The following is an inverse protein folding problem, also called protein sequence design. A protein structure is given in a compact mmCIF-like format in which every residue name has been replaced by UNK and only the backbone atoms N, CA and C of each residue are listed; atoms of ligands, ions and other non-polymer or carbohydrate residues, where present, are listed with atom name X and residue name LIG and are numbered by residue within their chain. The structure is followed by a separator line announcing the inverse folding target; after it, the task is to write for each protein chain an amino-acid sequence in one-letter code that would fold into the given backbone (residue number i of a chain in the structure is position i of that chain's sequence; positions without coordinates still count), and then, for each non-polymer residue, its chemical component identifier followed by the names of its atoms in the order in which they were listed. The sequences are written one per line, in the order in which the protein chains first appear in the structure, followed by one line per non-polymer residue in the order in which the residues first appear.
data_IF_033889930351
#
_entry.id   IF_033889930351
#
_cell.length_a   1.000
_cell.length_b   1.000
_cell.length_c   1.000
_cell.angle_alpha   90.00
_cell.angle_beta   90.00
_cell.angle_gamma   90.00
#
_symmetry.space_group_name_H-M   'P 1'
#
loop_
_entity.id
_entity.type
_entity.pdbx_description
1 polymer ?
#
# COMPACT_ATOMS: atom_id res chain seq x y z
N UNK A 1 -25.06 -49.97 20.78
CA UNK A 1 -23.83 -50.07 20.66
C UNK A 1 -23.11 -48.86 19.12
N UNK A 2 -24.57 -49.03 17.77
CA UNK A 2 -24.23 -48.34 16.71
C UNK A 2 -25.22 -46.77 16.82
N UNK A 3 -26.25 -46.81 17.86
CA UNK A 3 -26.69 -45.26 18.36
C UNK A 3 -25.31 -44.42 18.79
N UNK A 4 -24.75 -45.10 19.50
CA UNK A 4 -23.60 -44.52 20.16
C UNK A 4 -22.80 -43.87 19.13
N UNK A 5 -22.41 -44.85 18.73
CA UNK A 5 -21.31 -44.03 17.06
C UNK A 5 -21.85 -43.08 16.38
N UNK A 6 -23.12 -43.31 15.98
CA UNK A 6 -24.16 -42.06 15.26
C UNK A 6 -24.16 -40.47 16.07
N UNK A 7 -23.82 -40.81 17.27
CA UNK A 7 -24.24 -39.39 17.95
C UNK A 7 -22.62 -39.00 18.27
N UNK A 8 -21.77 -39.80 18.26
CA UNK A 8 -20.51 -39.59 18.12
C UNK A 8 -19.98 -38.37 16.58
N UNK A 9 -20.65 -39.21 15.59
CA UNK A 9 -19.97 -38.63 13.80
C UNK A 9 -21.19 -37.61 14.07
N UNK A 10 -22.62 -37.05 14.61
CA UNK A 10 -22.88 -35.70 15.07
C UNK A 10 -22.38 -34.46 15.43
N UNK A 11 -21.25 -34.94 16.32
CA UNK A 11 -20.48 -33.80 17.02
C UNK A 11 -19.48 -33.71 16.72
N UNK A 12 -18.83 -34.52 15.63
CA UNK A 12 -17.94 -34.12 14.66
C UNK A 12 -17.92 -32.71 13.54
N UNK A 13 -19.31 -32.55 13.61
CA UNK A 13 -19.45 -31.42 12.15
C UNK A 13 -19.36 -29.88 12.77
N UNK A 14 -19.55 -29.65 14.22
CA UNK A 14 -19.89 -28.30 14.54
C UNK A 14 -18.23 -27.62 14.81
N UNK A 15 -17.15 -27.59 14.06
CA UNK A 15 -16.21 -26.97 13.92
C UNK A 15 -16.50 -25.70 12.93
N UNK A 16 -17.34 -24.70 13.39
CA UNK A 16 -17.43 -23.51 12.78
C UNK A 16 -15.53 -23.14 13.09
N UNK A 17 -15.13 -22.91 11.95
CA UNK A 17 -14.03 -22.52 12.07
C UNK A 17 -13.92 -21.42 12.73
N UNK A 18 -13.76 -20.73 13.70
CA UNK A 18 -13.39 -19.53 14.14
C UNK A 18 -12.46 -18.58 13.50
N UNK A 19 -13.19 -17.67 13.14
CA UNK A 19 -11.88 -16.51 12.32
C UNK A 19 -10.79 -16.63 12.89
N UNK A 20 -9.90 -16.38 12.31
CA UNK A 20 -8.12 -16.18 13.01
C UNK A 20 -7.88 -14.82 14.16
N UNK A 21 -7.82 -15.17 15.15
CA UNK A 21 -7.42 -14.36 16.55
C UNK A 21 -6.92 -12.89 16.16
N UNK A 22 -6.11 -12.96 15.11
CA UNK A 22 -5.30 -11.78 14.97
C UNK A 22 -6.28 -11.05 13.43
N UNK A 23 -7.18 -11.66 12.99
CA UNK A 23 -8.05 -10.63 12.09
C UNK A 23 -9.00 -9.16 12.53
N UNK A 24 -9.49 -9.66 13.38
CA UNK A 24 -10.05 -8.03 14.10
C UNK A 24 -8.73 -7.29 14.26
N UNK A 25 -8.03 -7.49 14.70
CA UNK A 25 -6.45 -6.38 14.45
C UNK A 25 -6.25 -5.97 13.36
N UNK A 26 -6.20 -7.21 12.60
CA UNK A 26 -5.38 -6.50 11.49
C UNK A 26 -6.41 -5.60 10.27
N UNK A 27 -7.96 -5.90 10.88
CA UNK A 27 -9.00 -5.29 9.94
C UNK A 27 -8.84 -3.03 10.07
N UNK A 28 -8.45 -3.28 11.17
CA UNK A 28 -8.06 -2.12 11.55
C UNK A 28 -7.07 -1.03 11.04
N UNK A 29 -6.45 -1.76 10.30
CA UNK A 29 -4.95 -1.64 9.48
C UNK A 29 -5.37 -0.74 7.59
N UNK A 30 -7.07 -1.68 7.72
CA UNK A 30 -7.50 -1.66 6.17
C UNK A 30 -8.14 -0.29 6.12
N UNK A 31 -8.02 0.70 5.05
CA UNK A 31 -8.72 1.77 5.24
C UNK A 31 -9.39 1.96 3.55
N UNK A 32 -10.54 2.77 3.45
CA UNK A 32 -10.85 3.22 2.10
C UNK A 32 -10.38 4.50 1.85
N UNK A 33 -9.77 4.47 0.90
CA UNK A 33 -9.14 5.61 -0.04
C UNK A 33 -10.15 6.28 -0.73
N UNK A 34 -10.24 7.56 -0.93
CA UNK A 34 -10.97 8.45 -1.89
C UNK A 34 -9.66 9.17 -2.59
N UNK A 35 -10.08 9.48 -3.71
CA UNK A 35 -9.28 10.02 -4.60
C UNK A 35 -10.01 11.53 -5.28
N UNK A 36 -9.25 12.68 -5.33
CA UNK A 36 -9.96 14.03 -6.08
C UNK A 36 -9.35 13.88 -7.31
N UNK A 37 -10.04 14.70 -8.41
CA UNK A 37 -9.41 15.26 -9.48
C UNK A 37 -9.17 16.44 -9.39
N UNK A 38 -9.37 16.79 -10.61
CA UNK A 38 -9.54 18.51 -10.74
C UNK A 38 -10.95 19.00 -10.06
N UNK A 39 -10.93 20.42 -9.58
CA UNK A 39 -12.30 20.60 -8.68
C UNK A 39 -12.81 20.02 -7.74
N UNK A 40 -11.90 19.74 -6.91
CA UNK A 40 -12.37 18.44 -6.05
C UNK A 40 -13.27 17.58 -6.15
N UNK A 41 -13.32 17.01 -7.10
CA UNK A 41 -14.85 15.83 -7.73
C UNK A 41 -13.54 14.87 -7.33
N UNK A 42 -14.69 13.83 -6.78
CA UNK A 42 -14.35 12.29 -6.66
C UNK A 42 -13.91 11.80 -7.92
N UNK A 43 -12.77 11.33 -7.85
CA UNK A 43 -12.19 10.72 -9.15
C UNK A 43 -12.34 9.29 -9.07
N UNK A 44 -11.97 8.12 -8.07
CA UNK A 44 -11.78 6.87 -7.47
C UNK A 44 -11.77 6.93 -6.13
N UNK A 45 -12.70 5.60 -5.71
CA UNK A 45 -12.81 5.10 -4.31
C UNK A 45 -12.29 3.45 -4.39
N UNK A 46 -11.45 3.19 -3.26
CA UNK A 46 -10.83 1.95 -3.56
C UNK A 46 -10.41 1.64 -1.91
N UNK A 47 -9.25 0.65 -1.87
CA UNK A 47 -9.20 0.42 -0.54
C UNK A 47 -8.04 0.39 -0.58
N UNK A 48 -7.16 0.67 0.60
CA UNK A 48 -5.23 0.37 0.88
C UNK A 48 -5.34 -0.16 2.45
N UNK A 49 -4.07 -0.67 2.94
CA UNK A 49 -3.61 -0.35 4.25
C UNK A 49 -2.55 0.21 4.55
N UNK A 50 -2.32 -0.16 5.96
CA UNK A 50 -1.18 0.45 6.67
C UNK A 50 -0.17 -0.63 6.47
N UNK A 51 1.15 -0.50 6.35
CA UNK A 51 1.91 -1.19 6.38
C UNK A 51 3.63 -1.14 7.42
N UNK A 52 2.81 0.41 7.89
CA UNK A 52 3.61 1.28 9.03
C UNK A 52 2.99 1.94 10.11
N UNK A 53 3.17 2.04 11.26
CA UNK A 53 2.87 2.43 12.46
C UNK A 53 2.88 4.30 12.43
N UNK A 54 3.96 4.65 11.79
CA UNK A 54 3.85 6.09 11.28
C UNK A 54 3.85 6.86 9.77
N UNK A 55 2.47 5.59 9.56
CA UNK A 55 1.21 6.03 8.40
C UNK A 55 1.74 5.88 6.48
N UNK A 56 3.03 4.87 6.49
CA UNK A 56 3.28 3.96 5.13
C UNK A 56 2.49 3.12 5.05
N UNK A 57 1.36 3.23 3.50
CA UNK A 57 0.31 2.66 3.28
C UNK A 57 0.89 2.07 1.82
N UNK A 58 -0.17 0.86 1.41
CA UNK A 58 -0.36 0.54 0.24
C UNK A 58 -1.54 0.76 -0.58
N UNK A 59 -1.84 0.52 -1.97
CA UNK A 59 -2.62 0.72 -2.79
C UNK A 59 -2.76 -0.03 -3.59
N UNK A 60 -3.70 0.47 -4.91
CA UNK A 60 -3.34 0.63 -6.45
C UNK A 60 -3.04 1.55 -6.77
N UNK A 61 -2.01 1.98 -8.11
CA UNK A 61 -1.59 2.79 -8.38
C UNK A 61 -2.95 3.52 -9.33
N UNK A 62 -3.74 2.74 -10.11
CA UNK A 62 -5.24 3.15 -10.94
C UNK A 62 -5.87 4.24 -10.18
N UNK A 63 -5.91 3.77 -8.86
CA UNK A 63 -6.92 5.07 -8.11
C UNK A 63 -6.56 6.11 -8.26
N UNK A 64 -4.99 6.15 -8.19
CA UNK A 64 -4.56 7.13 -8.06
C UNK A 64 -4.17 8.45 -9.08
N UNK A 65 -4.39 7.88 -10.51
CA UNK A 65 -4.01 7.78 -11.54
C UNK A 65 -4.59 8.95 -12.01
N UNK A 66 -4.30 10.64 -12.29
CA UNK A 66 -5.03 11.97 -12.25
C UNK A 66 -5.69 12.62 -10.82
N UNK A 67 -5.21 11.80 -9.64
CA UNK A 67 -5.66 12.42 -8.58
C UNK A 67 -4.87 13.69 -8.01
N UNK A 68 -5.56 15.01 -7.79
CA UNK A 68 -4.73 15.79 -7.38
C UNK A 68 -4.88 15.86 -5.87
N UNK A 69 -5.35 15.01 -5.25
CA UNK A 69 -5.35 15.01 -3.75
C UNK A 69 -6.08 13.44 -3.51
N UNK A 70 -5.71 12.94 -2.51
CA UNK A 70 -6.37 11.79 -1.80
C UNK A 70 -6.38 11.51 -0.03
N UNK A 71 -7.50 11.09 0.45
CA UNK A 71 -7.80 11.32 1.73
C UNK A 71 -7.92 9.85 2.06
N UNK A 72 -7.39 9.12 2.92
CA UNK A 72 -7.86 7.68 3.21
C UNK A 72 -8.79 8.01 4.25
N UNK A 73 -9.73 7.15 4.66
CA UNK A 73 -10.74 6.65 5.98
C UNK A 73 -10.68 5.14 6.89
N UNK A 74 -10.22 5.27 7.83
CA UNK A 74 -10.16 4.43 8.63
C UNK A 74 -11.49 3.70 9.31
N UNK A 75 -11.09 2.61 9.45
CA UNK A 75 -12.62 1.98 10.24
C UNK A 75 -13.29 2.53 11.27
N UNK A 76 -12.74 3.80 11.69
CA UNK A 76 -14.04 4.85 13.21
C UNK A 76 -14.26 5.52 11.95
N UNK A 77 -14.24 5.47 10.89
CA UNK A 77 -14.52 7.00 9.70
C UNK A 77 -13.67 8.08 9.83
N UNK A 78 -12.69 7.84 10.53
CA UNK A 78 -11.63 9.20 10.66
C UNK A 78 -11.00 9.66 9.29
N UNK A 79 -11.07 10.37 8.51
CA UNK A 79 -10.28 11.03 7.31
C UNK A 79 -8.92 12.04 7.80
N UNK A 80 -8.17 11.09 6.89
CA UNK A 80 -6.27 11.19 7.01
C UNK A 80 -6.42 12.06 5.81
N UNK A 81 -5.18 12.77 5.28
CA UNK A 81 -4.84 13.28 4.31
C UNK A 81 -3.84 12.67 3.67
N UNK A 82 -3.60 11.87 2.09
CA UNK A 82 -2.28 11.57 1.92
C UNK A 82 -1.66 13.14 1.37
N UNK A 83 -0.28 12.49 1.85
CA UNK A 83 1.07 13.95 2.16
C UNK A 83 1.46 13.74 1.10
N UNK A 84 2.12 12.43 0.54
CA UNK A 84 3.19 12.31 -0.54
C UNK A 84 2.95 10.68 -0.89
N UNK A 85 3.33 10.80 -2.43
CA UNK A 85 3.33 9.57 -2.82
C UNK A 85 4.90 9.59 -2.60
N UNK A 86 5.31 7.70 -2.50
CA UNK A 86 7.21 7.79 -1.73
C UNK A 86 7.35 6.20 -2.92
N UNK A 87 6.33 5.84 -4.03
CA UNK A 87 6.39 5.16 -5.14
C UNK A 87 5.57 4.90 -5.85
N UNK A 88 5.90 4.40 -6.98
CA UNK A 88 4.14 3.51 -7.89
C UNK A 88 4.68 2.73 -8.76
N UNK A 89 4.04 2.03 -9.25
CA UNK A 89 4.54 0.92 -10.21
C UNK A 89 3.38 0.67 -11.30
N UNK A 90 2.78 1.37 -12.49
CA UNK A 90 1.71 1.03 -13.16
C UNK A 90 1.66 0.06 -14.16
N UNK A 91 2.47 -1.22 -14.64
CA UNK A 91 2.75 -2.28 -15.10
C UNK A 91 1.95 -3.31 -13.83
N UNK A 92 2.39 -2.78 -12.24
CA UNK A 92 1.58 -3.97 -11.46
C UNK A 92 0.98 -3.04 -10.88
N UNK A 93 0.18 -2.41 -11.23
CA UNK A 93 -1.11 -1.44 -10.53
C UNK A 93 -1.05 -1.27 -9.11
N UNK A 94 0.71 -0.52 -8.54
CA UNK A 94 1.07 -0.50 -7.02
C UNK A 94 1.20 0.44 -6.64
N UNK A 95 0.69 1.54 -5.69
CA UNK A 95 1.51 2.51 -4.68
C UNK A 95 2.08 2.69 -3.73
N UNK A 96 2.91 3.21 -3.59
CA UNK A 96 3.25 3.60 -1.90
C UNK A 96 3.07 4.65 -1.42
N UNK A 97 2.68 4.97 -0.50
CA UNK A 97 2.24 6.75 -0.18
C UNK A 97 2.04 6.65 1.55
N UNK A 98 2.24 8.07 1.74
CA UNK A 98 2.42 8.78 2.92
C UNK A 98 1.20 9.09 3.62
N UNK A 99 0.44 8.75 4.56
CA UNK A 99 -0.58 9.95 5.16
C UNK A 99 -0.30 10.49 6.67
N UNK A 100 -0.61 11.84 6.64
CA UNK A 100 -0.53 12.38 8.12
C UNK A 100 -1.80 11.97 9.00
N UNK A 101 -1.18 11.21 9.77
CA UNK A 101 -1.21 10.83 11.17
C UNK A 101 -1.74 11.57 12.31
N UNK A 102 -1.25 12.60 11.91
CA UNK A 102 -1.34 14.03 13.12
C UNK A 102 0.06 13.33 14.13
N UNK A 103 0.97 12.78 14.06
CA UNK A 103 1.86 12.64 15.10
C UNK A 103 1.36 11.29 16.01
N UNK A 104 -0.14 10.58 15.30
CA UNK A 104 -0.32 9.60 16.35
C UNK A 104 -0.17 8.05 15.37
N UNK A 105 0.04 7.29 16.57
CA UNK A 105 0.14 5.81 15.58
C UNK A 105 -0.84 5.19 15.08
N UNK A 106 -0.91 5.05 14.41
CA UNK A 106 -1.89 4.07 13.57
C UNK A 106 -1.56 2.29 13.02
N UNK A 107 -2.96 1.50 13.50
CA UNK A 107 -2.69 -0.18 13.66
C UNK A 107 -2.02 0.12 11.86
N UNK A 108 -0.78 -1.23 11.75
CA UNK A 108 -0.18 -1.09 10.89
C UNK A 108 -0.05 -2.76 10.32
N UNK A 109 0.05 -3.17 9.33
CA UNK A 109 0.20 -5.25 8.96
C UNK A 109 1.62 -5.58 9.04
N UNK A 110 2.16 -6.38 9.61
CA UNK A 110 3.61 -6.51 8.78
C UNK A 110 3.22 -7.32 7.66
N UNK A 111 4.57 -7.13 7.22
CA UNK A 111 5.12 -7.77 6.02
C UNK A 111 5.17 -9.20 6.13
N UNK A 112 4.95 -10.51 5.10
CA UNK A 112 5.87 -12.06 5.33
C UNK A 112 6.90 -11.55 4.70
N UNK A 113 8.02 -12.32 5.63
CA UNK A 113 9.03 -12.52 4.95
C UNK A 113 9.62 -13.47 4.18
N UNK A 114 8.90 -14.11 4.16
CA UNK A 114 8.44 -15.48 2.89
C UNK A 114 7.01 -15.60 2.63
N UNK A 115 7.35 -16.18 1.06
CA UNK A 115 6.13 -16.21 0.09
C UNK A 115 5.22 -17.39 0.35
N UNK A 116 4.09 -17.56 0.46
CA UNK A 116 3.66 -18.22 0.84
C UNK A 116 3.37 -19.57 -0.34
N UNK A 117 3.59 -21.25 0.32
CA UNK A 117 3.52 -22.06 -0.81
C UNK A 117 2.22 -22.07 -1.53
N UNK A 118 2.25 -22.61 -2.96
CA UNK A 118 1.16 -23.07 -3.42
C UNK A 118 0.27 -24.59 -2.86
N UNK A 119 -1.09 -24.29 -2.64
CA UNK A 119 -1.94 -24.93 -1.80
C UNK A 119 -1.74 -24.39 -0.79
N UNK A 120 -1.11 -22.88 0.24
CA UNK A 120 -1.12 -22.36 1.35
C UNK A 120 -2.40 -21.97 1.50
N UNK A 121 -3.33 -21.67 2.93
CA UNK A 121 -4.36 -20.69 2.63
C UNK A 121 -4.34 -19.79 2.99
N UNK A 122 -5.15 -18.54 2.63
CA UNK A 122 -4.78 -17.41 2.45
C UNK A 122 -6.07 -16.68 2.58
N UNK A 123 -5.93 -15.05 2.92
CA UNK A 123 -7.52 -14.82 3.52
C UNK A 123 -7.17 -12.97 3.30
N UNK A 124 -8.20 -12.48 2.44
CA UNK A 124 -8.41 -10.87 2.14
C UNK A 124 -9.34 -10.76 3.09
N UNK A 125 -8.92 -9.29 4.24
CA UNK A 125 -9.70 -8.54 4.49
C UNK A 125 -10.31 -7.17 4.00
N UNK A 126 -11.21 -7.38 3.87
CA UNK A 126 -12.10 -6.19 3.42
C UNK A 126 -12.23 -4.88 4.21
N UNK A 127 -12.14 -3.64 3.79
CA UNK A 127 -12.35 -2.54 4.20
C UNK A 127 -14.05 -2.92 4.98
N UNK A 128 -13.88 -2.24 5.93
CA UNK A 128 -15.59 -2.39 6.59
C UNK A 128 -15.68 -1.31 8.12
N UNK A 129 -16.45 -0.58 8.65
CA UNK A 129 -16.54 0.56 9.71
C UNK A 129 -17.34 -0.34 10.60
N UNK A 130 -17.81 -1.68 10.59
CA UNK A 130 -18.11 -2.53 11.18
C UNK A 130 -17.60 -3.12 11.84
N UNK A 131 -18.20 -3.23 13.13
CA UNK A 131 -16.72 -4.62 14.25
C UNK A 131 -17.51 -5.87 13.65
N UNK A 132 -16.71 -6.37 12.14
CA UNK A 132 -16.84 -7.29 11.86
C UNK A 132 -15.76 -8.04 12.09
N UNK A 133 -15.79 -10.02 11.91
CA UNK A 133 -14.54 -10.62 11.14
C UNK A 133 -14.89 -11.04 9.97
N UNK A 134 -15.44 -10.45 9.39
CA UNK A 134 -15.72 -11.04 8.39
C UNK A 134 -14.38 -11.09 6.75
N UNK A 135 -14.02 -11.88 6.17
CA UNK A 135 -12.94 -12.00 5.85
C UNK A 135 -13.26 -13.52 4.88
N UNK A 136 -12.81 -13.32 3.34
CA UNK A 136 -12.86 -14.08 2.61
C UNK A 136 -11.43 -14.60 2.65
N UNK A 137 -11.49 -16.27 2.60
CA UNK A 137 -10.51 -17.71 2.65
C UNK A 137 -10.45 -17.80 1.21
N UNK A 138 -9.27 -18.42 1.13
CA UNK A 138 -8.79 -19.20 -0.37
C UNK A 138 -7.64 -19.89 -0.38
N UNK A 139 -6.93 -20.32 -1.34
CA UNK A 139 -5.60 -20.83 -1.24
C UNK A 139 -4.60 -20.68 -2.61
N UNK A 140 -3.27 -20.06 -2.14
CA UNK A 140 -2.86 -20.06 -3.34
C UNK A 140 -2.60 -21.03 -4.23
N UNK A 141 -3.01 -21.07 -5.67
CA UNK A 141 -3.05 -22.21 -6.71
C UNK A 141 -1.98 -21.75 -7.66
N UNK A 142 -1.33 -20.71 -7.51
CA UNK A 142 -0.13 -20.88 -8.23
C UNK A 142 0.46 -19.20 -7.94
N UNK A 143 2.05 -19.43 -8.07
CA UNK A 143 3.01 -18.32 -7.33
C UNK A 143 4.00 -18.17 -8.83
N UNK A 144 3.94 -17.14 -9.22
CA UNK A 144 4.84 -16.86 -11.09
C UNK A 144 5.56 -15.19 -10.68
N UNK A 145 7.11 -16.06 -10.90
CA UNK A 145 7.99 -15.28 -10.24
C UNK A 145 8.28 -14.15 -11.33
N UNK A 146 8.08 -12.73 -11.11
CA UNK A 146 8.26 -11.72 -12.02
C UNK A 146 9.08 -11.11 -12.36
N UNK A 147 10.54 -11.62 -10.85
CA UNK A 147 11.51 -10.52 -10.80
C UNK A 147 12.39 -11.58 -9.60
N UNK A 148 13.44 -11.44 -9.45
CA UNK A 148 14.51 -12.61 -8.82
C UNK A 148 13.95 -12.69 -7.30
N UNK A 149 13.12 -11.73 -6.59
CA UNK A 149 12.67 -11.87 -5.57
C UNK A 149 10.98 -11.65 -5.89
N UNK A 150 10.09 -11.43 -6.50
CA UNK A 150 9.25 -10.73 -6.38
C UNK A 150 7.67 -11.90 -7.21
N UNK A 151 6.81 -12.43 -6.52
CA UNK A 151 5.74 -13.16 -6.93
C UNK A 151 4.59 -12.44 -7.41
N UNK A 152 4.20 -13.19 -8.58
CA UNK A 152 2.81 -12.90 -8.75
C UNK A 152 1.71 -13.66 -8.32
N UNK A 153 0.77 -13.81 -7.75
CA UNK A 153 -0.33 -14.88 -7.16
C UNK A 153 -1.46 -14.93 -8.04
N UNK A 154 -1.83 -16.23 -7.96
CA UNK A 154 -3.16 -16.85 -8.55
C UNK A 154 -4.01 -17.37 -7.15
N UNK A 155 -4.81 -16.77 -6.64
CA UNK A 155 -5.35 -17.46 -5.75
C UNK A 155 -6.65 -18.04 -6.40
N UNK A 156 -7.29 -19.24 -5.06
CA UNK A 156 -8.20 -19.59 -5.75
C UNK A 156 -9.55 -19.59 -4.50
N UNK A 157 -10.36 -17.96 -5.33
CA UNK A 157 -11.05 -17.16 -4.18
C UNK A 157 -11.58 -16.22 -4.90
N UNK A 158 -13.03 -16.31 -4.93
CA UNK A 158 -13.89 -14.91 -5.75
C UNK A 158 -13.76 -13.73 -5.13
N UNK A 159 -13.19 -12.72 -5.80
CA UNK A 159 -12.69 -11.01 -5.27
C UNK A 159 -14.44 -10.84 -5.78
N UNK A 160 -14.65 -9.81 -4.93
CA UNK A 160 -15.38 -9.02 -4.93
C UNK A 160 -15.08 -7.68 -5.23
N UNK A 161 -15.96 -6.21 -5.71
CA UNK A 161 -15.13 -5.53 -6.22
C UNK A 161 -14.82 -4.24 -5.26
N UNK A 162 -15.80 -4.63 -4.13
CA UNK A 162 -14.64 -4.13 -2.66
C UNK A 162 -13.82 -4.68 -1.94
N UNK A 163 -13.41 -5.86 -2.42
CA UNK A 163 -11.98 -6.01 -1.74
C UNK A 163 -10.67 -6.11 -2.78
N UNK A 164 -10.90 -5.48 -3.91
CA UNK A 164 -9.54 -5.17 -4.71
C UNK A 164 -8.66 -4.15 -4.01
N UNK A 165 -7.60 -4.03 -4.29
CA UNK A 165 -6.77 -3.31 -2.91
C UNK A 165 -6.64 -3.75 -1.98
N UNK A 166 -7.25 -4.79 -1.48
CA UNK A 166 -7.30 -5.59 -0.17
C UNK A 166 -5.68 -6.07 0.20
N UNK A 167 -5.50 -6.12 1.84
CA UNK A 167 -4.66 -7.12 1.73
C UNK A 167 -4.43 -8.72 2.06
N UNK A 168 -3.85 -9.17 1.29
CA UNK A 168 -3.74 -11.06 1.50
C UNK A 168 -2.99 -11.52 2.60
N UNK A 169 -3.31 -11.87 3.27
CA UNK A 169 -2.68 -12.18 4.37
C UNK A 169 -2.30 -13.73 4.85
N UNK A 170 -1.86 -14.71 4.85
CA UNK A 170 -1.02 -15.72 5.58
C UNK A 170 -1.72 -15.87 6.99
N UNK A 171 -1.78 -17.65 7.35
CA UNK A 171 -2.15 -17.80 8.42
C UNK A 171 -1.71 -17.13 9.78
N UNK A 172 -0.78 -16.48 9.43
CA UNK A 172 0.11 -16.48 11.17
C UNK A 172 -0.46 -14.36 10.76
N UNK A 173 -1.24 -13.94 10.08
CA UNK A 173 -1.79 -13.02 10.28
C UNK A 173 -0.72 -11.74 9.63
N UNK A 174 0.10 -12.32 8.62
CA UNK A 174 1.03 -11.13 7.85
C UNK A 174 0.34 -10.78 6.34
N UNK A 175 0.85 -9.79 6.11
CA UNK A 175 0.46 -9.17 4.64
C UNK A 175 1.66 -10.06 3.18
N UNK A 176 1.01 -10.62 2.63
CA UNK A 176 2.14 -10.86 1.53
C UNK A 176 1.89 -10.51 0.37
N UNK A 177 0.64 -9.92 0.10
CA UNK A 177 0.04 -9.76 -1.64
C UNK A 177 -1.12 -8.17 -1.09
N UNK A 178 -1.60 -7.65 -2.17
CA UNK A 178 -2.66 -7.09 -2.71
C UNK A 178 -3.42 -8.06 -3.61
N UNK A 179 -4.97 -7.67 -3.67
CA UNK A 179 -5.81 -8.20 -4.07
C UNK A 179 -6.03 -7.29 -5.27
N UNK A 180 -5.35 -7.95 -6.56
CA UNK A 180 -5.84 -6.95 -7.84
C UNK A 180 -7.25 -7.70 -8.65
N UNK A 181 -8.35 -6.29 -9.70
CA UNK A 181 -8.63 -7.08 -9.88
C UNK A 181 -8.75 -7.54 -11.02
N UNK A 182 -9.08 -8.46 -11.59
CA UNK A 182 -8.86 -9.35 -12.87
C UNK A 182 -9.73 -8.72 -13.69
N UNK A 183 -9.26 -8.68 -15.22
CA UNK A 183 -10.23 -8.50 -16.51
C UNK A 183 -10.48 -9.68 -17.18
N UNK A 184 -10.31 -10.68 -16.89
CA UNK A 184 -10.61 -12.11 -17.22
C UNK A 184 -12.17 -12.53 -17.25
N UNK A 185 -12.59 -13.45 -17.82
CA UNK A 185 -13.59 -14.07 -17.50
C UNK A 185 -13.78 -15.07 -16.46
N UNK A 186 -12.78 -15.41 -15.70
CA UNK A 186 -12.49 -16.43 -14.87
C UNK A 186 -12.93 -15.77 -13.40
N UNK A 187 -12.92 -14.39 -13.07
CA UNK A 187 -13.19 -13.32 -11.88
C UNK A 187 -14.10 -14.35 -11.25
N UNK A 188 -14.99 -15.01 -11.45
CA UNK A 188 -16.05 -15.69 -10.49
C UNK A 188 -14.97 -16.75 -9.03
N UNK A 189 -13.77 -17.36 -9.42
CA UNK A 189 -13.07 -18.01 -8.71
C UNK A 189 -11.32 -18.01 -8.98
N UNK A 190 -11.33 -16.85 -9.36
CA UNK A 190 -9.82 -16.57 -9.48
C UNK A 190 -9.75 -15.17 -8.74
N UNK A 191 -9.04 -15.15 -8.22
CA UNK A 191 -8.50 -13.38 -7.85
C UNK A 191 -7.00 -13.86 -7.94
N UNK A 192 -6.02 -12.75 -8.72
CA UNK A 192 -4.99 -12.11 -8.97
C UNK A 192 -4.15 -11.06 -7.58
N UNK A 193 -3.20 -11.40 -7.21
CA UNK A 193 -2.69 -10.71 -6.36
C UNK A 193 -0.87 -10.34 -6.19
N UNK A 194 -0.63 -9.24 -6.40
CA UNK A 194 0.59 -8.76 -6.24
C UNK A 194 1.26 -8.62 -4.97
N UNK A 195 2.77 -9.15 -5.03
CA UNK A 195 3.21 -9.48 -3.73
C UNK A 195 3.54 -7.63 -3.12
N UNK A 196 3.57 -7.70 -1.71
CA UNK A 196 3.06 -6.46 -1.41
C UNK A 196 4.86 -5.88 -0.35
N UNK A 197 5.67 -7.04 -0.74
CA UNK A 197 7.13 -6.72 -0.61
C UNK A 197 7.46 -5.76 -1.68
N UNK A 198 6.97 -6.52 -2.90
CA UNK A 198 7.30 -5.67 -4.03
C UNK A 198 7.18 -4.02 -4.35
N UNK A 199 5.71 -3.97 -4.05
CA UNK A 199 5.36 -2.86 -3.78
C UNK A 199 5.55 -1.32 -2.52
N UNK A 200 6.11 -2.43 -1.46
CA UNK A 200 6.51 -1.38 -0.70
C UNK A 200 7.87 -1.28 -1.19
N UNK A 201 8.89 -1.75 -1.96
CA UNK A 201 9.88 -1.51 -2.55
C UNK A 201 10.19 -0.41 -3.37
N UNK A 202 8.67 0.06 -3.76
CA UNK A 202 8.83 1.31 -4.82
C UNK A 202 9.38 2.88 -4.32
N UNK A 203 10.11 3.42 -4.94
CA UNK A 203 10.34 4.39 -4.53
C UNK A 203 10.55 5.56 -5.27
N UNK A 204 10.57 6.45 -5.05
CA UNK A 204 10.33 7.84 -5.77
C UNK A 204 12.68 8.13 -5.59
N UNK A 205 13.37 7.69 -7.29
CA UNK A 205 14.56 8.07 -7.50
C UNK A 205 15.40 8.91 -7.92
N UNK A 206 16.13 8.99 -8.37
CA UNK A 206 16.64 10.56 -8.63
C UNK A 206 16.68 10.75 -10.07
N UNK A 207 16.02 9.69 -11.03
CA UNK A 207 15.70 9.73 -12.08
C UNK A 207 14.04 9.90 -12.03
N UNK A 208 13.21 9.84 -11.68
CA UNK A 208 12.09 9.88 -11.45
C UNK A 208 11.23 10.97 -11.84
N UNK A 209 11.97 12.12 -12.16
CA UNK A 209 11.17 13.13 -12.65
C UNK A 209 10.60 13.13 -14.06
N UNK A 210 11.50 12.61 -14.80
CA UNK A 210 11.00 11.99 -16.14
C UNK A 210 9.99 10.64 -16.37
N UNK A 211 9.62 9.95 -14.86
CA UNK A 211 8.98 8.82 -14.95
C UNK A 211 7.39 9.09 -15.08
N UNK A 212 6.68 8.87 -16.07
CA UNK A 212 4.91 9.03 -16.73
C UNK A 212 4.24 8.57 -15.46
N UNK A 213 4.85 7.37 -14.81
CA UNK A 213 3.44 7.07 -13.71
C UNK A 213 3.44 7.84 -12.84
N UNK A 214 4.51 8.30 -12.12
CA UNK A 214 4.60 9.22 -11.04
C UNK A 214 4.16 10.31 -12.00
N UNK A 215 4.37 11.06 -12.78
CA UNK A 215 3.92 12.53 -13.75
C UNK A 215 2.35 12.49 -13.80
N UNK A 216 1.73 11.32 -13.98
CA UNK A 216 0.36 11.33 -14.06
C UNK A 216 -0.60 11.51 -12.24
N UNK A 217 0.10 11.70 -11.31
CA UNK A 217 -0.53 12.31 -10.01
C UNK A 217 -0.05 13.22 -9.65
N UNK A 218 -1.33 14.10 -9.43
CA UNK A 218 -0.42 15.95 -8.92
C UNK A 218 -0.26 15.17 -7.25
N UNK A 219 -0.76 14.98 -6.17
CA UNK A 219 -0.20 14.74 -5.04
C UNK A 219 1.48 14.73 -4.96
N UNK A 220 1.91 15.32 -4.45
CA UNK A 220 3.47 15.81 -3.97
C UNK A 220 4.26 14.46 -4.19
N UNK A 221 5.17 14.26 -4.45
CA UNK A 221 6.43 13.06 -4.50
C UNK A 221 7.41 13.56 -3.24
N UNK A 222 7.05 12.35 -2.70
CA UNK A 222 8.51 12.46 -1.69
C UNK A 222 10.01 12.66 -2.30
N UNK A 223 11.19 13.39 -1.46
CA UNK A 223 12.10 12.83 -2.16
C UNK A 223 12.86 11.61 -2.33
N UNK A 224 13.89 10.84 -3.15
CA UNK A 224 14.38 9.92 -3.20
C UNK A 224 14.69 9.25 -1.48
N UNK A 225 15.16 8.49 -1.31
CA UNK A 225 14.99 7.58 0.39
C UNK A 225 16.21 7.94 0.98
N UNK A 226 17.56 8.28 -0.04
CA UNK A 226 18.98 8.84 0.52
C UNK A 226 19.48 10.27 0.38
N UNK A 227 20.07 10.70 1.32
CA UNK A 227 20.55 11.98 0.99
C UNK A 227 21.28 12.30 -0.57
N UNK A 228 22.06 11.38 -0.95
CA UNK A 228 22.61 11.45 -2.30
C UNK A 228 21.99 11.18 -3.09
N UNK A 229 20.91 10.38 -3.19
CA UNK A 229 19.97 10.58 -4.19
C UNK A 229 19.02 11.78 -4.31
N UNK A 230 18.71 11.83 -3.28
CA UNK A 230 17.95 13.07 -3.20
C UNK A 230 18.93 14.57 -3.65
N UNK A 231 20.03 14.49 -3.30
CA UNK A 231 20.95 15.96 -4.11
C UNK A 231 20.87 15.67 -5.62
N UNK A 232 20.97 14.38 -5.69
CA UNK A 232 21.38 14.12 -7.64
C UNK A 232 19.72 14.94 -7.85
N UNK A 233 18.27 14.37 -7.27
CA UNK A 233 17.17 14.63 -8.06
C UNK A 233 17.15 16.47 -7.62
N UNK A 234 17.38 17.13 -6.89
CA UNK A 234 17.43 18.36 -6.94
C UNK A 234 18.44 18.95 -8.03
N UNK A 235 19.65 18.43 -8.13
CA UNK A 235 20.18 19.07 -9.22
C UNK A 235 19.56 18.94 -10.33
N UNK A 236 18.79 17.68 -10.85
CA UNK A 236 18.46 17.96 -12.56
C UNK A 236 16.83 18.05 -12.22
N UNK A 237 16.38 18.40 -11.35
CA UNK A 237 15.09 19.23 -11.46
C UNK A 237 15.63 20.63 -11.54
N UNK A 238 16.57 21.24 -10.83
CA UNK A 238 16.86 22.40 -10.84
C UNK A 238 16.95 23.72 -12.05
N UNK A 239 16.80 22.80 -13.31
CA UNK A 239 16.59 23.81 -14.43
C UNK A 239 14.68 23.36 -15.06
N UNK A 240 14.18 22.25 -14.22
CA UNK A 240 13.11 21.85 -14.84
C UNK A 240 11.23 22.29 -14.57
N UNK A 241 11.72 23.10 -13.05
CA UNK A 241 10.98 23.43 -12.07
C UNK A 241 10.81 24.71 -12.14
N UNK A 242 9.94 25.67 -11.49
CA UNK A 242 9.51 26.64 -11.18
C UNK A 242 10.48 27.15 -10.09
N UNK A 243 10.84 28.35 -10.03
CA UNK A 243 11.61 28.56 -9.05
C UNK A 243 10.67 28.51 -7.02
N UNK A 244 9.75 28.53 -7.72
CA UNK A 244 8.78 28.30 -6.09
C UNK A 244 8.58 27.20 -5.80
N UNK A 245 8.62 26.03 -6.44
CA UNK A 245 8.61 24.70 -6.87
C UNK A 245 10.01 23.66 -6.12
N UNK A 246 11.06 24.53 -7.02
CA UNK A 246 12.36 24.36 -6.88
C UNK A 246 12.51 25.07 -4.76
N UNK A 247 12.29 25.83 -4.64
CA UNK A 247 12.48 26.37 -3.08
C UNK A 247 12.00 25.49 -2.14
N UNK A 248 9.92 24.82 -2.56
CA UNK A 248 9.61 23.78 -1.51
C UNK A 248 10.02 22.53 -1.93
N UNK A 249 10.61 21.93 -3.18
CA UNK A 249 12.01 21.04 -2.96
C UNK A 249 13.02 21.15 -1.59
N UNK A 250 13.99 22.07 -1.71
CA UNK A 250 14.73 22.64 -1.06
C UNK A 250 13.95 22.18 0.85
N UNK A 251 13.33 23.36 1.36
CA UNK A 251 12.80 23.24 2.19
C UNK A 251 12.42 21.52 2.86
N UNK A 252 11.70 20.80 2.06
CA UNK A 252 11.38 19.38 2.14
C UNK A 252 12.87 19.14 2.23
N UNK A 253 14.11 18.85 1.54
CA UNK A 253 14.90 18.11 1.55
C UNK A 253 16.00 18.69 2.66
N UNK A 254 15.66 19.84 3.59
CA UNK A 254 15.99 20.72 4.45
C UNK A 254 16.13 19.83 5.85
N UNK A 255 14.17 19.62 5.84
CA UNK A 255 13.39 18.67 6.77
C UNK A 255 14.00 17.49 6.48
N UNK A 256 13.94 16.67 5.72
CA UNK A 256 14.59 15.28 5.56
C UNK A 256 15.46 15.19 6.54
N UNK A 257 16.78 15.65 5.62
CA UNK A 257 18.13 15.65 5.82
C UNK A 257 18.73 16.96 6.99
N UNK A 258 17.76 17.47 7.84
CA UNK A 258 18.51 18.26 8.39
C UNK A 258 20.65 18.58 8.97
N UNK A 259 21.14 17.28 8.97
CA UNK A 259 22.52 17.40 8.92
C UNK A 259 23.31 17.06 7.77
N UNK A 260 22.20 17.44 6.54
CA UNK A 260 23.55 17.65 5.43
C UNK A 260 24.40 18.53 5.49
N UNK A 261 25.65 18.36 4.95
CA UNK A 261 26.83 19.15 4.85
C UNK A 261 26.72 20.08 3.72
N UNK A 262 25.67 19.78 2.58
CA UNK A 262 25.58 21.29 1.75
C UNK A 262 24.96 22.49 2.55
N UNK A 263 24.01 22.56 3.99
CA UNK A 263 23.58 23.40 4.68
C UNK A 263 23.98 24.30 5.21
N UNK A 264 25.95 23.63 5.50
CA UNK A 264 26.97 24.53 6.08
C UNK A 264 27.63 24.88 5.14
N UNK A 265 27.68 24.89 3.57
CA UNK A 265 28.53 25.38 2.89
C UNK A 265 28.07 26.68 1.78
N UNK A 266 27.23 27.70 2.48
CA UNK A 266 26.96 28.32 2.18
C UNK A 266 27.95 29.61 2.07
N UNK A 267 28.85 30.01 1.38
CA UNK A 267 29.66 30.83 1.66
C UNK A 267 29.33 32.15 2.84
N UNK A 268 29.87 32.51 3.42
CA UNK A 268 29.41 32.91 5.10
C UNK A 268 30.08 34.56 4.12
N UNK A 269 28.74 35.54 4.94
CA UNK A 269 28.92 36.74 3.84
C UNK A 269 30.67 37.19 4.23
N UNK A 270 31.14 36.87 5.01
CA UNK A 270 32.59 37.08 5.47
C UNK A 270 33.74 36.90 4.01
N UNK A 271 33.72 36.17 3.50
CA UNK A 271 34.23 35.88 2.31
C UNK A 271 34.26 36.50 0.66
N UNK A 272 33.21 37.54 1.05
CA UNK A 272 33.02 38.28 -0.01
C UNK A 272 33.72 39.86 0.02
N UNK A 273 34.89 39.62 0.41
CA UNK A 273 35.98 40.77 0.48
C UNK A 273 36.95 40.55 -0.38
#
# INVERSE_FOLDING_TARGET
KIFLLFTLCLLAQWSVAQAPKWVEKAKRAVFSVVTYGENDKILNTGNGFFVTEDGIALSDYSLFKGAQRAVVVNSAGVQMPVVSILGANDMYDVIKFRVDISAKKVPALNLAAVSPAVGANVYILPYSTQKDRSYTAGQVKAADKFSEKYYYYTLNLSLKDKMVSCPVMTEEGEVFALAQKSSGADTATICYAVDANFAMAQSVSAFSFGDMTLKNIGIKKALPDTEEEALVFLFMVSSQVSQDEYAQLLDDFIAEYPNSCLLYTSPSPRDTR
#
